data_IF_970140872590
#
_entry.id   IF_970140872590
#
_cell.length_a   1.000
_cell.length_b   1.000
_cell.length_c   1.000
_cell.angle_alpha   90.00
_cell.angle_beta   90.00
_cell.angle_gamma   90.00
#
_symmetry.space_group_name_H-M   'P 1'
#
loop_
_entity.id
_entity.type
_entity.pdbx_description
1 polymer ?
#
# COMPACT_ATOMS: atom_id res chain seq x y z
N UNK A 1 -6.62 27.17 -7.55
CA UNK A 1 -7.22 27.35 -6.50
C UNK A 1 -7.71 26.70 -4.90
N UNK A 2 -6.94 25.69 -4.39
CA UNK A 2 -7.67 24.77 -3.66
C UNK A 2 -8.60 25.76 -2.72
N UNK A 3 -9.53 25.34 -2.39
CA UNK A 3 -10.96 25.62 -1.36
C UNK A 3 -10.95 24.20 -0.41
N UNK A 4 -10.59 24.42 0.75
CA UNK A 4 -10.50 23.91 1.62
C UNK A 4 -11.95 22.68 1.84
N UNK A 5 -11.96 21.37 2.67
CA UNK A 5 -12.71 20.70 3.19
C UNK A 5 -13.24 19.28 2.61
N UNK A 6 -12.53 18.44 2.16
CA UNK A 6 -12.82 17.71 1.54
C UNK A 6 -12.96 16.30 2.45
N UNK A 7 -13.68 15.76 3.05
CA UNK A 7 -14.36 14.72 4.05
C UNK A 7 -13.73 13.33 3.75
N UNK A 8 -12.79 13.18 4.76
CA UNK A 8 -12.42 11.70 4.58
C UNK A 8 -12.67 10.78 5.63
N UNK A 9 -13.23 9.96 5.63
CA UNK A 9 -14.62 9.09 6.68
C UNK A 9 -13.84 7.66 6.58
N UNK A 10 -13.15 7.00 7.95
CA UNK A 10 -12.69 6.21 7.75
C UNK A 10 -13.47 5.09 8.71
N UNK A 11 -14.29 3.96 8.44
CA UNK A 11 -14.61 3.04 8.59
C UNK A 11 -14.16 1.66 9.03
N UNK A 12 -14.24 1.09 10.44
CA UNK A 12 -13.34 -0.25 10.90
C UNK A 12 -14.39 -0.89 11.22
N UNK A 13 -14.65 -2.21 10.63
CA UNK A 13 -15.68 -3.19 10.92
C UNK A 13 -14.79 -4.92 11.17
N UNK A 14 -15.19 -5.53 11.64
CA UNK A 14 -14.65 -7.39 11.80
C UNK A 14 -15.87 -7.52 11.40
N UNK A 15 -15.27 -8.71 10.44
CA UNK A 15 -15.84 -9.74 9.38
C UNK A 15 -14.65 -10.85 9.72
N UNK A 16 -15.78 -11.54 10.56
CA UNK A 16 -14.73 -13.04 11.01
C UNK A 16 -13.38 -12.99 11.17
N UNK A 17 -12.87 -13.40 10.55
CA UNK A 17 -11.57 -13.13 10.78
C UNK A 17 -10.23 -12.26 9.76
N UNK A 18 -11.38 -11.15 9.09
CA UNK A 18 -10.95 -10.26 8.90
C UNK A 18 -11.10 -8.87 9.65
N UNK A 19 -10.41 -7.89 9.28
CA UNK A 19 -11.05 -6.36 9.58
C UNK A 19 -11.01 -5.97 8.21
N UNK A 20 -12.26 -5.27 8.07
CA UNK A 20 -12.75 -4.35 7.01
C UNK A 20 -12.76 -2.99 7.11
N UNK A 21 -11.38 -2.23 6.69
CA UNK A 21 -11.39 -0.66 6.92
C UNK A 21 -11.77 0.21 5.04
N UNK A 22 -12.85 0.42 5.39
CA UNK A 22 -13.04 1.55 4.62
C UNK A 22 -12.95 3.02 4.38
N UNK A 23 -12.40 3.17 3.74
CA UNK A 23 -11.70 5.11 3.13
C UNK A 23 -12.55 5.62 2.30
N UNK A 24 -13.28 6.33 2.64
CA UNK A 24 -14.16 7.37 1.85
C UNK A 24 -13.68 8.51 1.41
N UNK A 25 -13.58 8.84 0.42
CA UNK A 25 -13.57 10.52 0.56
C UNK A 25 -14.46 10.96 -0.83
N UNK A 26 -14.77 12.10 -0.65
CA UNK A 26 -15.84 13.29 -0.88
C UNK A 26 -14.75 13.74 -2.57
N UNK A 27 -13.92 13.79 -2.56
CA UNK A 27 -13.17 13.47 -3.71
C UNK A 27 -13.07 13.79 -5.39
N UNK A 28 -12.65 14.43 -6.28
CA UNK A 28 -13.25 14.25 -7.78
C UNK A 28 -13.56 13.37 -8.42
N UNK A 29 -13.23 11.92 -7.35
CA UNK A 29 -13.40 10.16 -8.23
C UNK A 29 -12.32 9.70 -9.21
N UNK A 30 -12.31 8.70 -9.99
CA UNK A 30 -12.07 8.21 -10.58
C UNK A 30 -12.66 7.64 -11.54
N UNK A 31 -12.06 7.77 -12.67
CA UNK A 31 -13.19 7.65 -13.77
C UNK A 31 -12.97 6.38 -14.19
N UNK A 32 -14.34 5.35 -15.15
CA UNK A 32 -13.87 4.05 -15.76
C UNK A 32 -12.72 3.82 -15.90
N UNK A 33 -12.25 4.50 -17.00
CA UNK A 33 -10.86 4.04 -17.71
C UNK A 33 -9.84 4.09 -17.09
N UNK A 34 -9.74 4.59 -15.59
CA UNK A 34 -8.82 5.26 -15.15
C UNK A 34 -8.54 3.75 -13.88
N UNK A 35 -9.85 3.44 -13.39
CA UNK A 35 -9.62 2.42 -12.55
C UNK A 35 -9.09 1.17 -12.25
N UNK A 36 -8.40 0.85 -13.42
CA UNK A 36 -7.82 -0.63 -13.27
C UNK A 36 -5.96 -0.07 -13.45
N UNK A 37 -5.93 1.58 -13.95
CA UNK A 37 -4.37 2.16 -13.66
C UNK A 37 -3.86 2.76 -12.48
N UNK A 38 -4.92 3.16 -11.63
CA UNK A 38 -4.73 4.03 -10.30
C UNK A 38 -3.79 2.79 -9.93
N UNK A 39 -3.98 1.56 -9.90
CA UNK A 39 -2.96 0.50 -8.98
C UNK A 39 -1.41 0.37 -9.44
N UNK A 40 -1.23 0.87 -10.69
CA UNK A 40 -0.18 0.91 -11.63
C UNK A 40 0.97 2.14 -11.32
N UNK A 41 2.13 1.47 -10.37
CA UNK A 41 3.15 2.67 -10.35
C UNK A 41 3.36 4.04 -10.89
N UNK A 42 3.01 4.89 -10.09
CA UNK A 42 3.33 6.41 -11.08
C UNK A 42 1.87 7.05 -11.64
N UNK A 43 0.72 5.86 -11.39
CA UNK A 43 -0.46 6.46 -11.88
C UNK A 43 -0.78 7.54 -10.96
N UNK A 44 -0.08 8.62 -10.74
CA UNK A 44 -0.98 9.87 -10.38
C UNK A 44 -1.86 10.64 -10.97
N UNK A 45 -2.82 11.11 -10.18
CA UNK A 45 -4.06 12.00 -10.88
C UNK A 45 -3.27 12.83 -11.94
N UNK A 46 -4.30 13.32 -13.01
CA UNK A 46 -3.27 14.26 -13.98
C UNK A 46 -4.47 15.48 -13.48
N UNK A 47 -4.02 16.67 -13.11
CA UNK A 47 -4.33 17.85 -12.69
C UNK A 47 -5.33 18.05 -10.97
N UNK A 48 -5.12 19.08 -11.06
CA UNK A 48 -6.21 19.31 -9.88
C UNK A 48 -5.33 19.57 -8.42
N UNK A 49 -3.68 19.83 -8.51
CA UNK A 49 -3.04 20.18 -7.50
C UNK A 49 -3.03 18.58 -7.04
N UNK A 50 -3.11 17.97 -7.19
CA UNK A 50 -2.73 16.46 -6.70
C UNK A 50 -1.58 16.37 -6.82
N UNK A 51 -0.30 16.56 -5.74
CA UNK A 51 0.89 16.22 -5.36
C UNK A 51 1.47 15.11 -4.44
N UNK A 52 1.30 13.73 -5.74
CA UNK A 52 1.95 12.33 -5.37
C UNK A 52 2.67 12.02 -6.85
N UNK A 53 3.87 11.05 -6.16
CA UNK A 53 4.53 10.18 -7.20
C UNK A 53 3.39 9.12 -7.78
N UNK A 54 2.24 8.97 -7.17
CA UNK A 54 1.41 7.82 -7.73
C UNK A 54 2.12 6.69 -7.28
N UNK A 55 2.49 6.73 -6.27
CA UNK A 55 3.10 4.66 -5.42
C UNK A 55 2.20 4.30 -4.65
N UNK A 56 0.89 4.88 -3.76
CA UNK A 56 0.51 5.00 -2.34
C UNK A 56 -0.45 3.82 -3.06
N UNK A 57 -1.58 3.99 -4.10
CA UNK A 57 -2.63 2.63 -4.10
C UNK A 57 -1.96 1.50 -4.43
N UNK A 58 -0.46 1.37 -5.21
CA UNK A 58 0.13 0.46 -6.12
C UNK A 58 1.08 -0.39 -4.21
N UNK A 59 1.43 0.55 -3.76
CA UNK A 59 2.19 -0.13 -2.69
C UNK A 59 1.03 -0.66 -1.60
N UNK A 60 -0.01 0.16 -1.08
CA UNK A 60 -0.93 -0.71 -0.29
C UNK A 60 -1.43 -2.20 -0.69
N UNK A 61 -1.93 -2.03 -2.18
CA UNK A 61 -2.09 -3.15 -3.00
C UNK A 61 -1.45 -4.17 -2.58
N UNK A 62 0.00 -3.88 -3.03
CA UNK A 62 0.83 -5.17 -2.77
C UNK A 62 1.26 -5.89 -1.46
N UNK A 63 1.04 -4.37 -0.54
CA UNK A 63 1.30 -4.86 0.95
C UNK A 63 -0.01 -5.75 1.16
N UNK A 64 -1.47 -5.74 1.04
CA UNK A 64 -2.26 -5.89 1.72
C UNK A 64 -2.13 -7.77 0.80
N UNK A 65 -2.25 -8.09 -0.46
CA UNK A 65 -2.02 -8.97 -0.80
C UNK A 65 -0.81 -10.30 -0.28
N UNK A 66 0.50 -9.07 -0.09
CA UNK A 66 1.83 -9.86 0.81
C UNK A 66 1.17 -10.69 2.05
N UNK A 67 0.24 -9.88 2.35
CA UNK A 67 -0.15 -10.23 4.39
C UNK A 67 -1.63 -11.15 4.41
N UNK A 68 -2.30 -11.88 2.88
CA UNK A 68 -3.07 -12.52 2.59
C UNK A 68 -4.18 -11.57 2.75
N UNK A 69 -4.29 -10.27 2.25
CA UNK A 69 -5.49 -9.39 2.70
C UNK A 69 -6.16 -9.00 0.99
N UNK A 70 -6.34 -7.76 1.08
CA UNK A 70 -7.34 -7.39 -0.52
C UNK A 70 -7.17 -6.05 -0.33
N UNK A 71 -7.40 -5.11 -1.85
CA UNK A 71 -7.40 -3.79 -1.78
C UNK A 71 -8.95 -4.17 -2.88
N UNK A 72 -9.86 -3.58 -2.90
CA UNK A 72 -10.83 -2.93 -3.69
C UNK A 72 -11.24 -1.48 -3.67
N UNK A 73 -11.46 -0.95 -4.82
CA UNK A 73 -11.86 0.46 -5.05
C UNK A 73 -13.46 0.72 -5.63
N UNK A 74 -13.80 1.43 -5.31
CA UNK A 74 -15.57 1.73 -5.87
C UNK A 74 -15.11 3.29 -5.95
N UNK A 75 -15.40 3.75 -7.26
CA UNK A 75 -15.36 5.47 -7.36
C UNK A 75 -16.44 5.95 -8.53
N UNK A 76 -17.14 7.00 -8.06
CA UNK A 76 -17.54 7.76 -9.20
C UNK A 76 -17.27 9.54 -8.80
N UNK A 77 -17.95 10.26 -10.00
CA UNK A 77 -17.27 11.85 -10.03
C UNK A 77 -18.23 12.08 -8.39
N UNK A 78 -16.83 12.61 -8.00
CA UNK A 78 -16.73 13.61 -6.45
C UNK A 78 -16.78 12.56 -5.41
N UNK A 79 -17.10 11.23 -5.61
CA UNK A 79 -16.58 9.83 -4.26
C UNK A 79 -15.80 9.20 -4.68
N UNK A 80 -15.09 8.18 -3.68
CA UNK A 80 -14.02 7.07 -4.01
C UNK A 80 -14.17 6.52 -2.61
N UNK A 81 -14.36 5.31 -2.52
CA UNK A 81 -14.53 4.32 -1.46
C UNK A 81 -13.48 3.15 -1.73
N UNK A 82 -12.23 3.02 -0.90
CA UNK A 82 -11.33 1.94 -0.94
C UNK A 82 -11.43 1.33 0.54
N UNK A 83 -11.82 -0.36 -0.08
CA UNK A 83 -11.89 -1.03 1.06
C UNK A 83 -10.89 -1.90 1.20
N UNK A 84 -10.17 -1.70 2.37
CA UNK A 84 -8.61 -2.87 2.72
C UNK A 84 -9.34 -3.95 3.24
N UNK A 85 -8.99 -5.16 3.03
CA UNK A 85 -9.37 -6.57 4.11
C UNK A 85 -8.33 -6.86 4.75
N UNK A 86 -8.07 -7.05 5.83
CA UNK A 86 -6.87 -7.44 6.77
C UNK A 86 -7.12 -8.57 7.33
N UNK A 87 -6.38 -9.61 7.23
CA UNK A 87 -7.06 -10.83 8.52
C UNK A 87 -5.97 -10.73 9.38
N UNK A 88 -6.58 -10.70 10.54
CA UNK A 88 -6.58 -10.42 11.89
C UNK A 88 -5.64 -11.11 12.93
N UNK A 89 -6.31 -12.36 12.24
CA UNK A 89 -4.90 -13.54 12.79
C UNK A 89 -3.72 -14.12 11.72
N UNK A 90 -2.94 -13.85 12.01
CA UNK A 90 -1.31 -13.65 11.20
C UNK A 90 -0.61 -15.06 11.71
N UNK A 91 -0.74 -16.77 10.99
CA UNK A 91 0.18 -17.42 11.40
C UNK A 91 1.66 -16.27 10.55
N UNK A 92 2.65 -15.49 11.68
CA UNK A 92 3.63 -14.95 11.21
C UNK A 92 4.36 -16.16 10.07
N UNK A 93 5.27 -16.14 9.08
CA UNK A 93 6.30 -17.02 8.45
C UNK A 93 7.37 -17.14 9.67
N UNK A 94 7.09 -18.44 10.21
CA UNK A 94 8.21 -18.80 10.51
C UNK A 94 9.63 -18.00 10.25
N UNK A 95 10.18 -16.71 10.45
CA UNK A 95 11.44 -16.23 10.34
C UNK A 95 12.77 -16.40 11.25
N UNK A 96 13.11 -18.30 10.59
CA UNK A 96 14.48 -18.22 10.16
C UNK A 96 15.37 -17.15 10.38
N UNK A 97 16.11 -16.40 11.35
CA UNK A 97 17.28 -15.73 10.81
C UNK A 97 18.34 -17.08 11.34
N UNK A 98 18.63 -17.04 9.72
CA UNK A 98 20.03 -17.81 9.66
C UNK A 98 21.03 -16.73 10.31
N UNK A 99 22.00 -16.98 10.91
CA UNK A 99 23.21 -16.37 11.42
C UNK A 99 23.86 -16.51 10.33
N UNK A 100 24.01 -15.52 9.31
CA UNK A 100 24.58 -14.59 8.38
C UNK A 100 26.27 -14.43 8.95
N UNK A 101 26.56 -15.15 8.61
CA UNK A 101 28.22 -15.23 8.70
C UNK A 101 28.52 -13.83 8.18
N UNK A 102 28.80 -12.78 8.85
CA UNK A 102 29.22 -11.83 8.76
C UNK A 102 30.55 -11.38 9.17
N UNK A 103 31.01 -12.04 10.52
CA UNK A 103 32.18 -12.30 10.97
C UNK A 103 33.29 -12.91 10.21
N UNK A 104 32.86 -13.64 8.82
CA UNK A 104 34.11 -14.70 7.88
C UNK A 104 34.65 -13.51 7.57
N UNK A 105 34.02 -12.41 6.80
CA UNK A 105 34.95 -11.86 5.55
C UNK A 105 35.81 -10.62 6.25
N UNK A 106 36.28 -10.60 7.21
CA UNK A 106 37.41 -9.67 7.72
C UNK A 106 38.86 -10.36 8.11
N UNK A 107 38.86 -11.75 7.42
CA UNK A 107 40.34 -12.72 7.92
C UNK A 107 40.84 -13.01 6.63
N UNK A 108 40.72 -12.56 5.23
CA UNK A 108 40.99 -13.14 3.88
C UNK A 108 41.31 -11.82 3.38
N UNK A 109 42.25 -10.96 3.67
CA UNK A 109 42.91 -9.98 3.43
C UNK A 109 44.27 -9.18 3.85
N UNK A 110 45.00 -9.75 3.52
CA UNK A 110 46.53 -9.60 4.18
C UNK A 110 47.72 -10.35 4.12
N UNK A 111 48.21 -11.22 2.85
CA UNK A 111 49.45 -11.67 2.22
C UNK A 111 50.41 -10.61 1.84
N UNK A 112 51.23 -9.95 2.81
CA UNK A 112 52.30 -8.75 2.54
C UNK A 112 52.92 -9.41 1.60
N UNK A 113 53.30 -9.00 0.70
CA UNK A 113 53.89 -9.27 -0.41
C UNK A 113 55.41 -8.81 -0.18
N UNK A 114 56.47 -9.62 0.10
CA UNK A 114 57.98 -9.34 0.16
C UNK A 114 57.91 -8.21 -1.37
#
# INVERSE_FOLDING_TARGET
AARGGGAVTVLLRRDGPHAEIEVDDDGGGISETDKASVFEPFAAARGGGAHGLGLGLSMSRRFLERIGGGLRLKSKTGYTAALLVVPLERELPNIRLEESTWAGRRAAGGQEKR
#
